data_IF_692192303475
#
_entry.id   IF_692192303475
#
_cell.length_a   1.000
_cell.length_b   1.000
_cell.length_c   1.000
_cell.angle_alpha   90.00
_cell.angle_beta   90.00
_cell.angle_gamma   90.00
#
_symmetry.space_group_name_H-M   'P 1'
#
loop_
_entity.id
_entity.type
_entity.pdbx_description
1 polymer ?
#
# COMPACT_ATOMS: atom_id res chain seq x y z
N UNK A 1 0.46 -28.84 55.21
CA UNK A 1 0.76 -27.42 54.95
C UNK A 1 -0.38 -26.91 54.56
N UNK A 2 -1.33 -26.33 55.85
CA UNK A 2 -2.88 -25.29 55.81
C UNK A 2 -2.34 -24.50 56.54
N UNK A 3 -1.74 -23.07 55.66
CA UNK A 3 -1.73 -21.80 56.28
C UNK A 3 -3.09 -21.18 56.50
N UNK A 4 -3.26 -20.53 57.43
CA UNK A 4 -4.71 -20.00 57.30
C UNK A 4 -4.79 -18.98 56.90
N UNK A 5 -3.47 -17.95 56.76
CA UNK A 5 -3.07 -16.72 55.93
C UNK A 5 -2.74 -16.78 54.63
N UNK A 6 -2.16 -17.50 54.41
CA UNK A 6 -1.90 -17.76 52.82
C UNK A 6 -2.18 -19.28 52.02
N UNK A 7 -3.21 -18.70 51.54
CA UNK A 7 -3.23 -20.04 50.23
C UNK A 7 -2.38 -19.90 48.85
N UNK A 8 -1.71 -20.87 48.71
CA UNK A 8 -1.03 -20.78 47.56
C UNK A 8 -1.88 -21.53 46.14
N UNK A 9 -2.95 -22.36 46.69
CA UNK A 9 -3.11 -22.47 45.08
C UNK A 9 -4.66 -21.71 44.91
N UNK A 10 -4.65 -20.57 45.99
CA UNK A 10 -5.83 -19.56 45.81
C UNK A 10 -4.64 -18.44 44.81
N UNK A 11 -3.62 -17.79 45.13
CA UNK A 11 -2.43 -17.43 45.14
C UNK A 11 -1.96 -17.61 43.09
N UNK A 12 -1.95 -18.78 43.45
CA UNK A 12 -1.57 -20.17 41.52
C UNK A 12 -2.57 -19.45 40.83
N UNK A 13 -3.62 -19.57 41.11
CA UNK A 13 -5.22 -19.40 40.57
C UNK A 13 -4.99 -17.88 40.09
N UNK A 14 -5.15 -17.25 41.12
CA UNK A 14 -4.92 -15.62 40.74
C UNK A 14 -4.08 -15.11 39.25
N UNK A 15 -2.21 -16.02 39.31
CA UNK A 15 -1.55 -15.53 38.45
C UNK A 15 -1.88 -16.17 37.47
N UNK A 16 -2.76 -17.28 37.10
CA UNK A 16 -3.47 -18.04 35.87
C UNK A 16 -4.42 -17.15 35.35
N UNK A 17 -5.18 -16.45 36.25
CA UNK A 17 -6.36 -15.79 35.97
C UNK A 17 -5.75 -14.38 35.70
N UNK A 18 -4.42 -13.86 35.99
CA UNK A 18 -4.45 -12.51 35.45
C UNK A 18 -3.41 -12.42 33.82
N UNK A 19 -2.97 -13.93 33.92
CA UNK A 19 -2.37 -14.38 32.43
C UNK A 19 -3.50 -14.70 31.31
N UNK A 20 -4.44 -15.26 31.75
CA UNK A 20 -5.80 -15.54 30.74
C UNK A 20 -6.52 -14.04 30.54
N UNK A 21 -6.86 -13.17 31.45
CA UNK A 21 -6.84 -11.81 31.40
C UNK A 21 -5.76 -10.92 30.49
N UNK A 22 -4.64 -10.84 30.80
CA UNK A 22 -4.04 -10.35 29.88
C UNK A 22 -3.81 -11.07 28.38
N UNK A 23 -3.82 -12.32 28.03
CA UNK A 23 -4.06 -13.20 26.85
C UNK A 23 -5.62 -12.17 25.96
N UNK A 24 -6.37 -12.30 26.69
CA UNK A 24 -7.79 -11.82 26.45
C UNK A 24 -7.76 -10.53 25.47
N UNK A 25 -6.84 -9.63 26.98
CA UNK A 25 -6.92 -8.04 26.19
C UNK A 25 -6.02 -8.17 24.64
N UNK A 26 -4.83 -9.03 24.93
CA UNK A 26 -3.74 -9.33 23.41
C UNK A 26 -4.87 -9.31 22.45
N UNK A 27 -5.94 -10.37 22.90
CA UNK A 27 -6.57 -10.83 21.37
C UNK A 27 -7.58 -10.08 21.07
N UNK A 28 -8.34 -9.35 21.86
CA UNK A 28 -9.47 -8.05 21.71
C UNK A 28 -8.66 -6.87 20.81
N UNK A 29 -7.42 -6.82 21.30
CA UNK A 29 -7.32 -5.39 20.72
C UNK A 29 -6.76 -6.08 19.23
N UNK A 30 -6.19 -7.79 18.75
CA UNK A 30 -6.09 -7.84 17.33
C UNK A 30 -7.40 -8.40 16.65
N UNK A 31 -8.24 -8.45 17.19
CA UNK A 31 -9.19 -8.79 16.73
C UNK A 31 -10.30 -6.89 16.37
N UNK A 32 -9.48 -5.86 16.83
CA UNK A 32 -10.08 -4.86 17.09
C UNK A 32 -9.26 -4.24 15.94
N UNK A 33 -8.05 -4.40 15.49
CA UNK A 33 -7.18 -3.68 15.18
C UNK A 33 -7.07 -4.44 13.40
N UNK A 34 -7.49 -5.38 13.48
CA UNK A 34 -7.38 -6.72 12.65
C UNK A 34 -5.76 -6.98 12.34
N UNK A 35 -4.95 -6.68 13.06
CA UNK A 35 -3.35 -6.67 12.89
C UNK A 35 -2.92 -7.93 13.83
N UNK A 36 -2.02 -8.68 13.31
CA UNK A 36 -1.25 -9.03 14.64
C UNK A 36 -0.57 -8.68 15.67
N UNK A 37 0.27 -7.50 14.94
CA UNK A 37 1.43 -6.55 15.11
C UNK A 37 0.87 -5.11 14.72
N UNK A 38 0.12 -4.11 15.79
CA UNK A 38 -0.66 -3.31 15.74
C UNK A 38 0.36 -1.82 15.95
N UNK A 39 1.41 -2.41 16.94
CA UNK A 39 1.84 -0.94 17.38
C UNK A 39 3.77 -1.70 17.66
N UNK A 40 4.64 -0.58 18.04
CA UNK A 40 5.71 -0.54 17.44
C UNK A 40 6.59 -1.72 19.15
N UNK A 41 5.87 -1.54 20.19
CA UNK A 41 5.64 -2.34 20.97
C UNK A 41 5.52 -3.88 20.68
N UNK A 42 4.71 -4.09 20.43
CA UNK A 42 4.18 -5.51 19.88
C UNK A 42 5.41 -6.08 19.45
N UNK A 43 5.53 -5.28 17.95
CA UNK A 43 7.20 -5.85 17.36
C UNK A 43 7.85 -4.81 16.83
N UNK A 44 9.03 -4.36 17.49
CA UNK A 44 9.65 -3.12 16.35
C UNK A 44 10.28 -3.60 15.07
N UNK A 45 10.85 -4.78 14.86
CA UNK A 45 11.61 -5.49 13.63
C UNK A 45 10.05 -5.57 12.79
N UNK A 46 9.05 -6.38 12.90
CA UNK A 46 8.01 -6.65 12.11
C UNK A 46 7.27 -5.35 11.78
N UNK A 47 6.71 -4.42 12.90
CA UNK A 47 6.14 -3.12 12.60
C UNK A 47 7.00 -2.52 11.96
N UNK A 48 8.13 -2.19 11.98
CA UNK A 48 8.96 -1.17 10.55
C UNK A 48 9.14 -2.01 9.66
N UNK A 49 9.34 -3.23 9.35
CA UNK A 49 9.27 -3.74 8.06
C UNK A 49 7.46 -3.67 7.39
N UNK A 50 6.56 -3.84 8.09
CA UNK A 50 5.24 -3.72 7.70
C UNK A 50 5.07 -2.47 7.41
N UNK A 51 5.84 -1.22 8.28
CA UNK A 51 4.98 0.38 8.17
C UNK A 51 6.00 0.75 6.39
N UNK A 52 7.16 0.49 6.58
CA UNK A 52 8.31 0.64 5.16
C UNK A 52 7.62 0.09 4.30
N UNK A 53 7.00 -1.25 4.40
CA UNK A 53 6.40 -1.93 2.87
C UNK A 53 5.25 -1.24 2.45
N UNK A 54 4.21 -1.00 3.58
CA UNK A 54 3.11 0.03 3.56
C UNK A 54 3.43 1.89 2.66
N UNK A 55 4.50 2.27 3.17
CA UNK A 55 5.25 3.56 2.42
C UNK A 55 5.44 2.76 1.07
N UNK A 56 6.40 1.84 0.71
CA UNK A 56 6.93 1.59 -0.60
C UNK A 56 5.08 0.91 -1.63
N UNK A 57 4.21 0.53 -0.83
CA UNK A 57 3.02 0.52 -1.42
C UNK A 57 2.47 1.65 -2.36
N UNK A 58 2.42 2.46 -1.47
CA UNK A 58 1.70 4.07 -1.48
C UNK A 58 2.40 4.78 -2.40
N UNK A 59 3.97 4.27 -2.51
CA UNK A 59 5.01 5.34 -3.39
C UNK A 59 4.92 4.52 -4.82
N UNK A 60 4.60 3.69 -4.90
CA UNK A 60 4.53 2.63 -6.38
C UNK A 60 2.92 2.56 -6.53
N UNK A 61 2.17 3.11 -6.01
CA UNK A 61 1.16 3.80 -6.88
C UNK A 61 1.15 4.74 -7.04
N UNK A 62 1.67 6.01 -6.76
CA UNK A 62 2.20 7.39 -7.15
C UNK A 62 2.99 7.04 -9.19
N UNK A 63 3.84 6.08 -8.86
CA UNK A 63 4.43 5.72 -9.74
C UNK A 63 3.82 5.27 -10.84
N UNK A 64 3.00 4.35 -10.86
CA UNK A 64 1.96 3.83 -11.49
C UNK A 64 1.00 4.81 -12.22
N UNK A 65 0.59 5.79 -11.29
CA UNK A 65 -0.27 7.41 -11.81
C UNK A 65 0.58 7.65 -12.68
N UNK A 66 1.99 8.37 -12.68
CA UNK A 66 3.02 8.72 -13.14
C UNK A 66 2.94 7.86 -14.75
N UNK A 67 3.27 6.64 -14.55
CA UNK A 67 3.35 5.71 -15.68
C UNK A 67 2.19 5.75 -16.85
N UNK A 68 0.78 5.79 -16.24
CA UNK A 68 -0.28 6.30 -16.89
C UNK A 68 -0.70 7.23 -17.62
N UNK A 69 -0.09 8.73 -17.02
CA UNK A 69 0.02 10.17 -17.06
C UNK A 69 1.02 9.67 -18.31
N UNK A 70 2.19 9.49 -18.19
CA UNK A 70 3.11 9.45 -19.37
C UNK A 70 2.65 8.64 -20.56
N UNK A 71 1.88 7.62 -20.50
CA UNK A 71 1.38 6.76 -21.66
C UNK A 71 0.20 7.59 -22.48
N UNK A 72 -1.00 8.08 -21.46
CA UNK A 72 -1.79 9.18 -21.89
C UNK A 72 -0.84 10.37 -22.89
N UNK A 73 -0.08 10.48 -22.37
CA UNK A 73 0.85 12.16 -22.78
C UNK A 73 1.51 11.17 -24.57
N UNK A 74 2.32 10.40 -24.68
CA UNK A 74 3.14 9.61 -25.60
C UNK A 74 1.68 9.01 -26.38
N UNK A 75 0.32 8.67 -26.35
CA UNK A 75 -0.57 8.38 -27.45
C UNK A 75 -1.28 10.38 -27.63
N UNK A 76 -1.21 11.06 -27.31
CA UNK A 76 -1.45 12.82 -27.38
C UNK A 76 -0.49 13.14 -28.52
N UNK A 77 0.96 12.95 -28.09
CA UNK A 77 2.23 12.73 -29.44
C UNK A 77 2.21 11.92 -30.22
N UNK A 78 1.25 10.72 -30.43
CA UNK A 78 1.43 10.04 -30.99
C UNK A 78 -0.09 10.11 -32.41
N UNK A 79 -1.23 10.99 -31.83
CA UNK A 79 -2.37 11.41 -32.32
C UNK A 79 -1.84 12.77 -32.98
N UNK A 80 -1.45 13.79 -32.33
CA UNK A 80 -0.45 15.04 -33.02
C UNK A 80 0.61 14.87 -34.50
N UNK A 81 1.37 14.14 -34.15
CA UNK A 81 2.10 13.28 -35.34
C UNK A 81 1.23 12.44 -36.23
N UNK A 82 0.41 12.17 -36.45
CA UNK A 82 -0.53 11.73 -37.25
C UNK A 82 -1.28 12.90 -38.02
N UNK A 83 -1.90 13.66 -37.32
CA UNK A 83 -2.36 15.09 -38.21
C UNK A 83 -1.17 15.72 -38.50
N UNK A 84 0.04 15.96 -38.10
CA UNK A 84 0.68 16.60 -38.75
C UNK A 84 1.36 15.60 -40.26
N UNK A 85 1.43 14.42 -40.55
CA UNK A 85 1.61 13.91 -41.40
C UNK A 85 0.82 14.10 -42.32
N UNK A 86 -0.52 13.91 -42.06
CA UNK A 86 -1.56 14.46 -42.71
C UNK A 86 -2.05 15.64 -43.84
N UNK A 87 -0.88 16.61 -42.71
CA UNK A 87 -1.21 17.83 -43.55
C UNK A 87 0.13 17.97 -44.51
N UNK A 88 1.42 17.62 -43.67
CA UNK A 88 2.27 17.49 -45.22
C UNK A 88 2.16 16.53 -46.26
N UNK A 89 0.81 15.71 -46.24
CA UNK A 89 0.62 14.45 -47.42
C UNK A 89 -0.19 16.07 -48.45
N UNK A 90 -1.28 16.58 -47.55
CA UNK A 90 -2.55 17.76 -48.43
C UNK A 90 -1.56 18.72 -49.28
N UNK A 91 0.33 19.30 -48.50
CA UNK A 91 0.73 20.09 -48.79
C UNK A 91 1.46 19.64 -49.70
N UNK A 92 2.10 18.26 -49.93
CA UNK A 92 2.62 17.90 -51.22
C UNK A 92 1.74 17.54 -52.23
N UNK A 93 0.58 17.07 -51.96
CA UNK A 93 -0.56 17.01 -53.12
C UNK A 93 -0.84 18.38 -53.68
N UNK A 94 -1.12 19.46 -53.17
CA UNK A 94 -1.38 20.57 -53.60
C UNK A 94 -0.21 20.97 -54.03
N UNK A 95 1.19 20.61 -54.21
CA UNK A 95 2.80 21.35 -54.59
C UNK A 95 2.73 20.02 -55.84
N UNK A 96 2.09 18.97 -56.19
CA UNK A 96 2.27 18.32 -57.46
C UNK A 96 1.49 18.94 -58.13
N UNK A 97 -0.15 19.29 -57.32
CA UNK A 97 -1.19 19.77 -58.53
C UNK A 97 -0.49 21.33 -59.25
N UNK A 98 -0.10 21.91 -58.30
CA UNK A 98 0.91 23.36 -58.92
C UNK A 98 1.64 23.10 -60.00
N UNK A 99 2.90 21.66 -60.04
CA UNK A 99 3.84 21.60 -61.03
C UNK A 99 2.99 20.90 -62.40
N UNK A 100 1.59 20.06 -62.25
CA UNK A 100 1.25 19.76 -63.93
C UNK A 100 0.25 20.93 -64.44
N UNK A 101 0.96 22.12 -65.63
CA UNK A 101 0.11 22.54 -66.34
C UNK A 101 -1.60 22.42 -66.49
#
# INVERSE_FOLDING_TARGET
>A
MSSLLTNTAAMTALQTLARANKNLAVTQNRISTGYRVATASDNAAYWSIATTMRSDNKALSTVQDALGLGAAQVDIAYTAMENAKDILDEIKAKLVAAKQP
#
